data_IF_691747801700
#
_entry.id   IF_691747801700
#
_cell.length_a   1.000
_cell.length_b   1.000
_cell.length_c   1.000
_cell.angle_alpha   90.00
_cell.angle_beta   90.00
_cell.angle_gamma   90.00
#
_symmetry.space_group_name_H-M   'P 1'
#
loop_
_entity.id
_entity.type
_entity.pdbx_description
1 polymer ?
#
# COMPACT_ATOMS: atom_id res chain seq x y z
N UNK A 1 17.45 -6.16 -9.04
CA UNK A 1 16.87 -6.85 -8.09
C UNK A 1 16.43 -8.19 -8.87
N UNK A 2 16.16 -8.93 -8.14
CA UNK A 2 16.15 -10.45 -8.45
C UNK A 2 14.86 -11.21 -9.07
N UNK A 3 15.05 -12.04 -10.11
CA UNK A 3 14.26 -12.60 -11.11
C UNK A 3 12.87 -12.73 -10.36
N UNK A 4 12.63 -13.30 -9.63
CA UNK A 4 11.09 -13.85 -8.63
C UNK A 4 10.10 -12.76 -8.69
N UNK A 5 10.66 -11.45 -8.52
CA UNK A 5 10.08 -10.15 -8.85
C UNK A 5 8.81 -9.63 -9.84
N UNK A 6 10.05 -9.67 -10.85
CA UNK A 6 9.71 -9.65 -12.52
C UNK A 6 8.66 -10.57 -12.54
N UNK A 7 8.50 -11.77 -12.39
CA UNK A 7 8.00 -12.63 -12.70
C UNK A 7 6.20 -12.88 -11.97
N UNK A 8 5.80 -12.07 -11.16
CA UNK A 8 5.05 -12.35 -9.96
C UNK A 8 4.34 -10.90 -10.43
N UNK A 9 4.45 -9.57 -11.46
CA UNK A 9 3.92 -8.29 -12.01
C UNK A 9 3.81 -7.74 -10.18
N UNK A 10 4.62 -8.11 -9.35
CA UNK A 10 4.72 -7.62 -8.06
C UNK A 10 5.93 -6.22 -7.81
N UNK A 11 6.81 -6.36 -9.04
CA UNK A 11 7.65 -5.47 -9.17
C UNK A 11 7.50 -3.81 -9.32
N UNK A 12 6.39 -3.36 -10.04
CA UNK A 12 5.69 -2.26 -10.73
C UNK A 12 4.46 -2.25 -9.29
N UNK A 13 3.93 -2.66 -8.80
CA UNK A 13 2.47 -2.60 -7.81
C UNK A 13 3.56 -1.53 -6.28
N UNK A 14 4.79 -2.76 -6.09
CA UNK A 14 5.60 -2.19 -4.32
C UNK A 14 6.48 -0.63 -5.30
N UNK A 15 6.87 -0.29 -6.38
CA UNK A 15 7.40 0.89 -6.63
C UNK A 15 6.40 1.96 -6.72
N UNK A 16 5.46 1.59 -7.29
CA UNK A 16 4.33 2.64 -7.53
C UNK A 16 3.58 2.98 -5.81
N UNK A 17 3.08 1.75 -4.98
CA UNK A 17 2.59 1.98 -3.88
C UNK A 17 3.21 3.07 -3.13
N UNK A 18 5.10 2.59 -3.47
CA UNK A 18 6.24 3.85 -2.37
C UNK A 18 5.98 5.26 -2.57
N UNK A 19 5.74 5.47 -4.00
CA UNK A 19 5.74 6.93 -4.36
C UNK A 19 4.62 7.31 -4.12
N UNK A 20 3.50 6.59 -4.34
CA UNK A 20 2.30 7.45 -3.69
C UNK A 20 2.32 7.73 -2.46
N UNK A 21 2.57 6.76 -1.54
CA UNK A 21 2.97 6.51 0.61
C UNK A 21 4.23 7.66 0.52
N UNK A 22 4.97 8.13 -0.54
CA UNK A 22 5.63 9.58 -0.04
C UNK A 22 5.40 10.74 -0.09
N UNK A 23 4.34 10.77 -1.73
CA UNK A 23 3.29 11.70 -1.73
C UNK A 23 2.15 12.20 -1.02
N UNK A 24 1.48 11.55 -0.36
CA UNK A 24 0.56 11.22 0.86
C UNK A 24 1.64 11.84 1.98
N UNK A 25 3.00 11.35 2.58
CA UNK A 25 3.38 11.83 3.73
C UNK A 25 3.83 13.10 3.64
N UNK A 26 4.14 13.69 2.53
CA UNK A 26 4.97 15.37 1.61
C UNK A 26 3.34 15.50 1.94
N UNK A 27 2.39 15.47 1.70
CA UNK A 27 1.00 16.38 2.02
C UNK A 27 0.87 16.68 3.60
N UNK A 28 1.62 15.83 4.48
CA UNK A 28 1.30 15.95 5.46
C UNK A 28 0.14 15.13 5.70
N UNK A 29 -0.16 13.86 5.41
CA UNK A 29 -0.96 12.31 5.59
C UNK A 29 0.16 11.39 5.88
N UNK A 30 -0.71 10.37 6.99
CA UNK A 30 0.06 9.59 7.37
C UNK A 30 -0.30 8.39 6.34
N UNK A 31 1.03 7.74 6.19
CA UNK A 31 1.03 6.34 4.90
C UNK A 31 1.61 5.16 5.58
N UNK A 32 1.09 4.09 5.21
CA UNK A 32 1.23 2.76 5.11
C UNK A 32 1.67 1.83 3.52
N UNK A 33 2.08 0.80 3.82
CA UNK A 33 2.41 0.01 2.70
C UNK A 33 2.14 -1.24 3.75
N UNK A 34 0.85 -1.95 2.74
CA UNK A 34 0.22 -3.30 3.44
C UNK A 34 0.70 -4.20 2.72
N UNK A 35 1.66 -5.37 2.68
CA UNK A 35 1.85 -6.17 1.70
C UNK A 35 1.50 -7.92 1.83
N UNK A 36 1.06 -8.21 1.08
CA UNK A 36 0.67 -9.52 0.73
C UNK A 36 0.80 -10.13 0.06
N UNK A 37 0.85 -11.82 -0.18
CA UNK A 37 1.47 -12.47 -0.66
C UNK A 37 0.85 -11.97 -2.84
N UNK A 38 2.06 -11.50 -3.46
CA UNK A 38 1.74 -11.26 -4.86
C UNK A 38 1.57 -9.87 -5.20
N UNK A 39 0.93 -9.35 -3.91
CA UNK A 39 0.82 -7.81 -4.35
C UNK A 39 0.93 -6.63 -2.70
N UNK A 40 0.97 -5.33 -3.06
CA UNK A 40 1.17 -4.77 -1.86
C UNK A 40 0.11 -3.28 -2.49
N UNK A 41 -0.60 -2.63 -1.29
CA UNK A 41 -1.38 -1.29 -1.31
C UNK A 41 -1.50 -0.42 -0.90
N UNK A 42 -1.64 0.72 -0.80
CA UNK A 42 -1.23 1.54 0.11
C UNK A 42 -2.51 2.25 1.22
N UNK A 43 -2.50 2.14 2.54
CA UNK A 43 -3.16 2.50 3.80
C UNK A 43 -2.95 4.02 3.47
N UNK A 44 -3.74 5.36 3.66
CA UNK A 44 -3.82 6.25 3.89
C UNK A 44 -4.38 6.71 5.12
N UNK A 45 -4.21 7.35 6.18
CA UNK A 45 -4.85 7.51 7.57
C UNK A 45 -5.38 8.62 6.50
N UNK A 46 -7.32 8.31 7.66
CA UNK A 46 -8.07 9.79 7.09
C UNK A 46 -8.67 10.32 8.18
N UNK A 47 -8.12 9.98 9.62
CA UNK A 47 -8.46 10.54 10.25
C UNK A 47 -6.49 11.21 11.21
N UNK A 48 -6.80 12.19 11.94
CA UNK A 48 -5.73 12.84 12.27
C UNK A 48 -5.25 12.43 13.95
N UNK A 49 -5.88 11.43 14.06
CA UNK A 49 -5.15 10.30 15.04
C UNK A 49 -4.94 9.03 14.68
N UNK A 50 -4.37 8.56 13.06
CA UNK A 50 -3.71 7.74 12.46
C UNK A 50 -4.68 6.56 13.14
N UNK A 51 -6.21 5.98 13.32
CA UNK A 51 -6.53 5.11 13.79
C UNK A 51 -7.44 4.49 12.34
N UNK A 52 -7.51 5.12 11.58
CA UNK A 52 -8.59 4.54 10.04
C UNK A 52 -7.71 5.21 9.12
N UNK A 53 -7.58 4.34 8.51
CA UNK A 53 -7.35 4.20 6.96
C UNK A 53 -8.11 3.83 6.12
N UNK A 54 -8.30 4.50 4.81
CA UNK A 54 -8.49 3.88 3.58
C UNK A 54 -7.29 3.30 2.87
N UNK A 55 -7.93 2.07 2.45
CA UNK A 55 -6.69 1.33 1.52
C UNK A 55 -7.27 1.66 -0.03
N UNK A 56 -5.82 1.70 -0.82
CA UNK A 56 -5.64 2.02 -2.05
C UNK A 56 -4.90 1.29 -2.56
N UNK A 57 -5.76 0.43 -4.12
CA UNK A 57 -4.77 -0.04 -4.98
C UNK A 57 -4.44 0.80 -5.89
N UNK A 58 -3.55 1.45 -6.15
CA UNK A 58 -2.89 1.88 -7.25
C UNK A 58 -2.74 1.45 -8.30
N UNK A 59 -2.81 -0.03 -8.55
CA UNK A 59 -2.19 -1.16 -9.78
C UNK A 59 -3.66 -1.71 -9.96
N UNK A 60 -4.99 -1.38 -9.24
CA UNK A 60 -6.42 -2.10 -9.46
C UNK A 60 -7.19 -0.90 -10.60
N UNK A 61 -6.59 -0.02 -11.13
CA UNK A 61 -7.34 0.89 -11.76
C UNK A 61 -7.83 -0.14 -13.29
N UNK A 62 -7.04 -0.68 -13.22
CA UNK A 62 -6.93 -1.79 -14.56
C UNK A 62 -8.51 -2.15 -15.21
N UNK A 63 -9.27 -2.46 -13.94
CA UNK A 63 -10.27 -3.92 -14.07
C UNK A 63 -11.54 -2.93 -13.72
N UNK A 64 -11.23 -2.25 -14.84
CA UNK A 64 -12.70 -1.04 -15.17
C UNK A 64 -14.03 -0.93 -13.61
N UNK A 65 -13.14 -0.61 -12.74
CA UNK A 65 -14.09 -0.20 -11.53
C UNK A 65 -13.49 1.04 -11.18
N UNK A 66 -14.36 2.07 -11.10
CA UNK A 66 -14.82 3.44 -11.24
C UNK A 66 -13.59 3.76 -9.69
N UNK A 67 -12.90 4.63 -9.19
CA UNK A 67 -12.16 4.90 -8.57
C UNK A 67 -12.28 5.01 -7.36
N UNK A 68 -14.18 4.77 -6.79
CA UNK A 68 -14.36 4.68 -5.88
C UNK A 68 -14.88 3.65 -5.45
N UNK A 69 -15.24 2.78 -6.02
CA UNK A 69 -15.42 1.19 -6.07
C UNK A 69 -14.05 0.74 -5.59
N UNK A 70 -12.82 1.02 -6.05
CA UNK A 70 -11.52 0.46 -5.81
C UNK A 70 -11.35 0.64 -4.35
N UNK A 71 -11.48 1.41 -3.50
CA UNK A 71 -11.13 1.92 -2.24
C UNK A 71 -11.98 0.75 -1.56
N UNK A 72 -13.43 0.68 -1.74
CA UNK A 72 -14.24 -0.68 -1.47
C UNK A 72 -13.46 -1.85 -1.45
N UNK A 73 -12.75 -2.40 -2.41
CA UNK A 73 -12.41 -3.43 -2.81
C UNK A 73 -11.35 -3.63 -1.93
N UNK A 74 -10.27 -2.69 -2.20
CA UNK A 74 -9.39 -2.81 -1.04
C UNK A 74 -9.52 -2.87 0.11
N UNK A 75 -10.62 -1.95 0.74
CA UNK A 75 -10.73 -2.13 2.55
C UNK A 75 -11.07 -3.90 2.71
N UNK A 76 -12.13 -4.64 1.97
CA UNK A 76 -12.82 -5.73 1.56
C UNK A 76 -11.11 -6.83 1.52
N UNK A 77 -10.44 -6.19 0.68
CA UNK A 77 -8.84 -6.95 0.72
C UNK A 77 -8.40 -7.10 1.71
N UNK A 78 -8.16 -6.04 2.45
CA UNK A 78 -7.48 -5.71 3.82
C UNK A 78 -8.38 -6.38 4.64
N UNK A 79 -9.57 -6.24 5.01
CA UNK A 79 -10.16 -7.47 5.95
C UNK A 79 -9.98 -8.68 6.02
N UNK A 80 -10.04 -9.22 4.42
CA UNK A 80 -9.91 -10.42 4.21
C UNK A 80 -8.57 -11.53 4.57
N UNK A 81 -7.25 -10.33 3.90
CA UNK A 81 -6.22 -10.87 4.78
C UNK A 81 -5.60 -10.93 5.77
N UNK A 82 -6.57 -9.90 6.45
CA UNK A 82 -6.23 -9.92 8.12
C UNK A 82 -6.95 -10.97 8.66
N UNK A 83 -8.26 -11.17 8.23
CA UNK A 83 -9.18 -12.33 8.95
C UNK A 83 -8.29 -14.02 8.40
N UNK A 84 -7.26 -13.35 6.97
CA UNK A 84 -7.19 -15.30 6.57
C UNK A 84 -5.67 -15.40 7.53
N UNK A 85 -4.83 -14.12 8.29
CA UNK A 85 -3.71 -14.09 8.66
C UNK A 85 -2.76 -14.37 7.53
N UNK A 86 -2.91 -13.68 6.28
CA UNK A 86 -1.83 -13.27 4.93
C UNK A 86 -1.50 -12.23 4.53
N UNK A 87 -1.36 -11.36 5.61
CA UNK A 87 -0.70 -10.23 5.96
C UNK A 87 0.48 -10.53 5.75
N UNK A 88 1.44 -10.11 5.03
CA UNK A 88 3.02 -10.55 5.11
C UNK A 88 3.81 -9.58 6.10
N UNK A 89 3.08 -8.26 5.66
CA UNK A 89 3.93 -7.45 6.44
C UNK A 89 2.89 -5.36 6.58
N UNK A 90 3.11 -4.68 7.10
CA UNK A 90 2.21 -3.81 7.30
C UNK A 90 3.65 -2.35 7.41
N UNK A 91 4.18 -1.53 6.41
CA UNK A 91 5.36 -0.87 6.47
C UNK A 91 4.28 0.86 6.93
N UNK A 92 4.62 1.07 8.32
CA UNK A 92 4.80 2.90 8.37
C UNK A 92 5.70 3.63 7.84
N UNK A 93 5.49 4.82 6.95
CA UNK A 93 6.60 5.54 6.15
C UNK A 93 7.33 6.38 7.06
N UNK A 94 6.72 6.44 7.99
CA UNK A 94 7.32 7.67 8.98
C UNK A 94 8.13 6.49 10.08
N UNK A 95 7.62 5.48 9.48
CA UNK A 95 8.86 4.34 10.96
C UNK A 95 10.05 4.08 10.20
N UNK A 96 9.89 3.77 8.80
CA UNK A 96 10.92 3.47 7.84
C UNK A 96 11.87 4.69 7.59
N UNK A 97 11.15 5.83 7.36
CA UNK A 97 12.01 7.09 7.52
C UNK A 97 13.01 7.33 8.79
N UNK A 98 11.96 6.96 9.87
CA UNK A 98 13.16 7.34 11.40
C UNK A 98 14.10 6.55 11.43
N UNK A 99 14.08 5.28 10.60
CA UNK A 99 14.93 4.13 10.64
C UNK A 99 15.88 4.19 9.72
N UNK A 100 16.15 5.49 8.83
CA UNK A 100 17.23 5.78 7.68
C UNK A 100 16.72 4.73 6.59
N UNK A 101 16.11 4.36 6.08
CA UNK A 101 15.52 3.42 5.43
C UNK A 101 14.50 4.25 4.29
N UNK A 102 15.74 4.78 3.31
CA UNK A 102 15.03 5.72 1.82
C UNK A 102 14.30 5.18 1.25
N UNK A 103 13.44 5.66 0.65
CA UNK A 103 13.17 5.02 -0.65
C UNK A 103 14.09 4.93 -2.12
N UNK A 104 14.68 3.73 -2.32
CA UNK A 104 15.48 3.49 -3.39
C UNK A 104 14.78 3.77 -4.68
N UNK A 105 14.84 5.07 -4.87
CA UNK A 105 15.23 6.00 -6.26
C UNK A 105 16.03 5.58 -6.89
#
# INVERSE_FOLDING_TARGET
MPRPILQQHSGMCIELTLLLASAVERIGLHAEIVITPGHAFLGVAVTPDDKHFEYWDAVQVNDNIAGDSTNIVTDEAYLQNMQQHTIVDIILISDARNANIEPML
#
